data_IF_769955712022
#
_entry.id   IF_769955712022
#
_cell.length_a   1.000
_cell.length_b   1.000
_cell.length_c   1.000
_cell.angle_alpha   90.00
_cell.angle_beta   90.00
_cell.angle_gamma   90.00
#
_symmetry.space_group_name_H-M   'P 1'
#
loop_
_entity.id
_entity.type
_entity.pdbx_description
1 polymer ?
#
# COMPACT_ATOMS: atom_id res chain seq x y z
N UNK A 1 9.61 2.80 -18.03
CA UNK A 1 8.55 1.62 -18.68
C UNK A 1 9.36 0.67 -19.40
N UNK A 2 8.55 -0.35 -19.18
CA UNK A 2 9.02 -1.85 -20.15
C UNK A 2 10.23 -2.62 -18.33
N UNK A 3 10.23 -2.02 -17.38
CA UNK A 3 10.62 -2.63 -15.90
C UNK A 3 10.14 -4.34 -15.84
N UNK A 4 8.84 -3.98 -15.77
CA UNK A 4 8.14 -5.59 -15.20
C UNK A 4 8.36 -6.54 -16.78
N UNK A 5 8.12 -6.27 -17.73
CA UNK A 5 7.97 -6.93 -19.36
C UNK A 5 9.69 -7.12 -18.81
N UNK A 6 10.76 -6.60 -18.96
CA UNK A 6 11.81 -7.19 -18.77
C UNK A 6 12.01 -8.37 -17.08
N UNK A 7 11.96 -8.04 -16.37
CA UNK A 7 11.26 -8.97 -15.24
C UNK A 7 10.67 -9.90 -15.40
N UNK A 8 9.51 -10.26 -15.83
CA UNK A 8 8.56 -11.34 -16.51
C UNK A 8 9.55 -12.14 -17.32
N UNK A 9 10.49 -11.30 -18.75
CA UNK A 9 11.35 -11.76 -19.46
C UNK A 9 12.26 -12.46 -19.11
N UNK A 10 13.15 -11.94 -18.37
CA UNK A 10 13.94 -12.64 -17.51
C UNK A 10 13.45 -13.88 -16.74
N UNK A 11 12.75 -13.58 -15.83
CA UNK A 11 12.34 -15.01 -15.11
C UNK A 11 11.84 -16.51 -15.79
N UNK A 12 11.01 -15.88 -16.94
CA UNK A 12 10.90 -17.05 -18.23
C UNK A 12 11.81 -17.57 -18.99
N UNK A 13 12.96 -16.72 -19.48
CA UNK A 13 14.26 -17.12 -19.96
C UNK A 13 15.16 -17.67 -19.39
N UNK A 14 15.15 -17.89 -17.65
CA UNK A 14 16.02 -18.43 -16.51
C UNK A 14 15.21 -19.75 -16.84
N UNK A 15 14.03 -20.03 -16.21
CA UNK A 15 13.43 -21.12 -16.28
C UNK A 15 13.20 -22.03 -17.77
N UNK A 16 13.52 -21.44 -18.96
CA UNK A 16 13.51 -22.04 -20.17
C UNK A 16 15.05 -22.42 -20.21
N UNK A 17 16.13 -21.81 -19.66
CA UNK A 17 17.42 -22.72 -19.74
C UNK A 17 17.35 -23.22 -18.66
N UNK A 18 16.53 -23.87 -17.67
CA UNK A 18 16.30 -25.12 -16.91
C UNK A 18 17.23 -24.92 -15.34
N UNK A 19 16.91 -22.60 -15.06
CA UNK A 19 17.17 -22.77 -13.72
C UNK A 19 15.57 -22.22 -13.26
N UNK A 20 15.70 -22.93 -11.37
CA UNK A 20 14.04 -22.47 -10.70
C UNK A 20 14.01 -20.75 -10.16
N UNK A 21 13.51 -20.31 -11.25
CA UNK A 21 13.29 -19.10 -10.78
C UNK A 21 11.91 -18.37 -10.76
N UNK A 22 11.58 -17.57 -10.10
CA UNK A 22 10.49 -17.10 -9.62
C UNK A 22 10.60 -15.01 -9.73
N UNK A 23 9.71 -14.96 -10.63
CA UNK A 23 9.44 -13.75 -10.09
C UNK A 23 8.51 -12.58 -9.22
N UNK A 24 9.13 -11.34 -8.53
CA UNK A 24 8.38 -11.04 -7.56
C UNK A 24 7.74 -9.47 -7.92
N UNK A 25 6.70 -9.07 -8.20
CA UNK A 25 6.24 -7.80 -8.48
C UNK A 25 5.43 -7.26 -7.83
N UNK A 26 5.54 -6.35 -7.78
CA UNK A 26 4.41 -4.92 -7.17
C UNK A 26 3.01 -5.62 -7.87
N UNK A 27 1.56 -5.23 -6.96
CA UNK A 27 0.42 -4.89 -7.52
C UNK A 27 0.53 -3.18 -8.34
N UNK A 28 -0.40 -2.96 -9.19
CA UNK A 28 -0.63 -1.88 -10.08
C UNK A 28 -2.08 -0.96 -9.19
N UNK A 29 -1.69 0.23 -8.87
CA UNK A 29 -2.52 1.35 -8.58
C UNK A 29 -3.55 1.43 -9.84
N UNK A 30 -4.88 1.86 -9.36
CA UNK A 30 -6.18 1.86 -10.71
C UNK A 30 -6.04 3.36 -11.46
N UNK A 31 -5.44 4.54 -10.49
CA UNK A 31 -5.53 5.54 -10.89
C UNK A 31 -4.15 5.97 -12.02
N UNK A 32 -2.91 4.95 -11.63
CA UNK A 32 -1.92 5.27 -12.74
C UNK A 32 -2.20 3.88 -14.16
N UNK A 33 -3.49 3.16 -13.49
CA UNK A 33 -3.68 2.07 -14.46
C UNK A 33 -4.62 2.89 -15.48
N UNK A 34 -5.48 3.53 -15.29
CA UNK A 34 -6.42 4.66 -16.20
C UNK A 34 -5.79 5.56 -16.52
N UNK A 35 -4.64 5.96 -15.76
CA UNK A 35 -3.82 7.03 -16.62
C UNK A 35 -3.10 6.69 -17.65
N UNK A 36 -1.64 7.81 -17.82
CA UNK A 36 -1.05 7.65 -19.05
C UNK A 36 0.22 6.31 -18.60
N UNK A 37 0.25 5.49 -17.51
CA UNK A 37 1.62 4.62 -17.31
C UNK A 37 0.50 3.02 -17.46
N UNK A 38 -0.67 2.78 -17.81
CA UNK A 38 -1.15 1.16 -18.17
C UNK A 38 -0.92 1.00 -16.58
N UNK A 39 -1.29 -0.48 -16.77
CA UNK A 39 -0.79 -1.52 -16.02
C UNK A 39 0.47 -2.30 -15.41
N UNK A 40 0.77 -2.96 -15.01
CA UNK A 40 1.75 -3.41 -14.25
C UNK A 40 2.19 -5.39 -14.18
N UNK A 41 1.45 -5.72 -15.34
CA UNK A 41 1.32 -7.25 -15.58
C UNK A 41 2.27 -7.42 -16.60
N UNK A 42 3.14 -6.57 -16.72
CA UNK A 42 3.99 -6.97 -18.22
C UNK A 42 3.47 -6.42 -19.40
N UNK A 43 3.74 -6.79 -20.64
CA UNK A 43 3.17 -7.07 -22.21
C UNK A 43 3.95 -7.78 -22.71
N UNK A 44 3.12 -8.18 -23.73
CA UNK A 44 3.73 -8.87 -24.71
C UNK A 44 3.71 -10.60 -25.23
N UNK A 45 4.44 -11.19 -24.75
CA UNK A 45 4.32 -12.62 -24.33
C UNK A 45 5.13 -12.56 -23.24
N UNK A 46 6.12 -11.39 -22.20
CA UNK A 46 6.22 -11.50 -20.86
C UNK A 46 5.29 -10.94 -20.26
N UNK A 47 4.19 -11.37 -19.63
CA UNK A 47 3.47 -11.20 -19.21
C UNK A 47 2.84 -12.28 -17.82
N UNK A 48 2.08 -11.68 -16.92
CA UNK A 48 1.76 -12.20 -15.53
C UNK A 48 -0.22 -12.20 -15.50
N UNK A 49 -0.30 -13.57 -15.56
CA UNK A 49 -2.05 -13.51 -15.87
C UNK A 49 -2.44 -14.37 -14.17
N UNK A 50 -3.85 -13.73 -14.09
CA UNK A 50 -5.19 -12.87 -15.19
C UNK A 50 -4.42 -11.18 -15.18
N UNK A 51 -4.00 -11.02 -16.23
CA UNK A 51 -3.37 -9.70 -16.82
C UNK A 51 -5.06 -8.69 -16.32
N UNK A 52 -5.91 -8.95 -16.47
CA UNK A 52 -7.16 -7.75 -16.32
C UNK A 52 -7.70 -7.51 -14.82
N UNK A 53 -7.47 -8.73 -14.35
CA UNK A 53 -7.54 -8.81 -12.51
C UNK A 53 -6.90 -7.94 -11.80
N UNK A 54 -5.46 -8.45 -12.11
CA UNK A 54 -4.01 -7.83 -11.71
C UNK A 54 -4.42 -6.41 -11.61
N UNK A 55 -4.71 -6.12 -13.10
CA UNK A 55 -4.56 -4.38 -13.19
C UNK A 55 -6.23 -3.77 -12.56
N UNK A 56 -6.67 -4.22 -12.25
CA UNK A 56 -8.14 -3.69 -11.45
C UNK A 56 -8.15 -3.90 -10.15
N UNK A 57 -9.15 -4.80 -9.53
CA UNK A 57 -9.48 -5.07 -7.86
C UNK A 57 -8.25 -6.47 -7.62
N UNK A 58 -7.82 -7.12 -8.18
CA UNK A 58 -6.97 -8.21 -7.66
C UNK A 58 -7.79 -8.94 -6.53
N UNK A 59 -6.68 -9.42 -5.52
CA UNK A 59 -7.06 -9.94 -4.65
C UNK A 59 -7.60 -8.89 -3.36
N UNK A 60 -7.55 -7.56 -3.84
CA UNK A 60 -8.56 -6.83 -2.90
C UNK A 60 -7.53 -6.16 -1.60
N UNK A 61 -6.04 -6.37 -1.96
CA UNK A 61 -5.17 -6.09 -0.95
C UNK A 61 -5.30 -4.27 -0.94
N UNK A 62 -5.63 -3.43 -1.91
CA UNK A 62 -5.57 -2.29 -1.95
C UNK A 62 -6.57 -1.89 -1.39
N UNK A 63 -7.96 -2.40 -1.38
CA UNK A 63 -9.10 -2.51 -0.98
C UNK A 63 -9.28 -2.65 0.93
N UNK A 64 -7.98 -2.99 1.15
CA UNK A 64 -8.00 -3.85 2.57
C UNK A 64 -7.05 -2.38 3.08
N UNK A 65 -5.64 -1.75 2.26
CA UNK A 65 -4.91 -0.54 2.98
C UNK A 65 -5.56 0.29 2.66
N UNK A 66 -6.66 0.60 1.48
CA UNK A 66 -7.38 1.76 1.80
C UNK A 66 -8.14 1.86 3.15
N UNK A 67 -8.90 1.10 3.14
CA UNK A 67 -10.06 0.60 4.39
C UNK A 67 -9.04 0.68 5.85
N UNK A 68 -8.09 0.57 6.35
CA UNK A 68 -7.55 0.90 6.98
C UNK A 68 -6.81 2.13 7.24
N UNK A 69 -6.50 2.49 5.84
CA UNK A 69 -6.18 3.67 6.01
C UNK A 69 -6.59 5.05 6.77
N UNK A 70 -8.21 4.57 5.92
CA UNK A 70 -9.41 5.63 6.54
C UNK A 70 -10.26 5.41 7.57
N UNK A 71 -10.25 3.94 8.02
CA UNK A 71 -10.61 3.89 9.51
C UNK A 71 -9.81 4.91 10.70
N UNK A 72 -8.49 4.80 10.41
CA UNK A 72 -7.46 5.80 11.11
C UNK A 72 -7.95 7.15 11.47
N UNK A 73 -8.24 7.55 9.99
CA UNK A 73 -8.79 8.99 9.29
C UNK A 73 -9.91 9.09 10.28
N UNK A 74 -10.94 8.68 10.14
CA UNK A 74 -12.17 8.11 11.00
C UNK A 74 -12.19 8.81 12.65
N UNK A 75 -11.31 7.78 12.72
CA UNK A 75 -11.52 7.92 14.48
C UNK A 75 -10.51 8.92 15.23
N UNK A 76 -9.48 9.18 14.28
CA UNK A 76 -9.12 10.81 14.74
C UNK A 76 -10.10 11.89 14.77
N UNK A 77 -10.99 12.15 13.72
CA UNK A 77 -12.08 12.78 13.99
C UNK A 77 -13.24 12.60 14.65
N UNK A 78 -13.71 11.42 15.05
CA UNK A 78 -14.17 10.93 15.66
C UNK A 78 -13.90 11.02 17.62
N UNK A 79 -12.36 10.69 17.80
CA UNK A 79 -11.57 11.14 18.90
C UNK A 79 -11.69 12.47 19.30
N UNK A 80 -11.93 13.45 18.18
CA UNK A 80 -11.77 14.67 18.87
C UNK A 80 -13.25 15.29 19.00
N UNK A 81 -14.34 14.72 18.31
CA UNK A 81 -15.82 15.36 18.36
C UNK A 81 -16.16 15.15 20.21
N UNK A 82 -15.50 13.56 20.03
CA UNK A 82 -16.03 13.07 21.65
C UNK A 82 -15.27 13.31 22.77
N UNK A 83 -14.69 14.76 22.46
CA UNK A 83 -13.99 15.25 23.74
C UNK A 83 -12.24 15.23 24.05
N UNK A 84 -11.99 14.48 23.10
CA UNK A 84 -10.44 15.25 22.51
C UNK A 84 -9.77 14.78 23.61
N UNK A 85 -9.51 13.58 24.25
CA UNK A 85 -9.02 13.13 25.89
C UNK A 85 -7.19 13.20 25.35
N UNK A 86 -7.01 12.70 24.01
CA UNK A 86 -5.59 13.09 23.76
C UNK A 86 -4.78 14.77 23.65
N UNK A 87 -6.19 15.33 23.37
CA UNK A 87 -5.63 16.97 23.60
C UNK A 87 -4.82 17.28 21.91
N UNK A 88 -5.41 16.38 20.91
CA UNK A 88 -4.64 16.73 19.52
C UNK A 88 -5.52 18.13 18.76
N UNK A 89 -4.06 18.66 18.62
CA UNK A 89 -4.78 19.72 18.08
C UNK A 89 -5.51 19.72 16.67
N UNK A 90 -6.26 20.51 16.29
CA UNK A 90 -6.87 19.75 14.78
C UNK A 90 -6.43 20.47 14.02
N UNK A 91 -5.43 21.41 14.00
CA UNK A 91 -4.76 22.27 13.31
C UNK A 91 -3.55 21.37 12.78
N UNK A 92 -2.82 20.36 13.90
CA UNK A 92 -1.67 19.31 13.64
C UNK A 92 -2.07 18.35 13.19
N UNK A 93 -2.82 17.63 13.20
CA UNK A 93 -3.62 16.53 12.28
C UNK A 93 -2.69 16.14 11.11
N UNK A 94 -1.57 14.94 11.00
CA UNK A 94 -0.72 15.07 10.00
C UNK A 94 -1.42 13.62 9.29
N UNK A 95 -2.29 13.32 9.27
CA UNK A 95 -2.97 12.12 8.71
C UNK A 95 -4.05 12.64 7.98
N UNK A 96 -4.19 12.12 6.63
CA UNK A 96 -5.16 12.53 5.56
C UNK A 96 -5.92 11.34 5.18
N UNK A 97 -6.97 11.29 4.14
CA UNK A 97 -7.23 10.20 3.62
C UNK A 97 -6.98 9.43 1.87
N UNK A 98 -6.59 8.59 2.02
CA UNK A 98 -6.75 7.80 0.94
C UNK A 98 -7.70 7.18 -0.43
N UNK A 99 -7.47 7.41 -1.53
CA UNK A 99 -8.49 6.49 -2.35
C UNK A 99 -6.93 6.28 -3.53
N UNK A 100 -7.46 5.38 -4.32
CA UNK A 100 -7.00 4.47 -5.11
C UNK A 100 -7.29 4.90 -6.84
N UNK A 101 -6.63 6.45 -6.74
CA UNK A 101 -7.02 7.13 -7.73
C UNK A 101 -6.72 8.47 -7.75
N UNK A 102 -6.04 9.32 -8.95
CA UNK A 102 -5.69 10.44 -8.59
C UNK A 102 -7.03 11.19 -9.58
N UNK A 103 -6.45 12.05 -8.31
CA UNK A 103 -7.64 13.00 -8.11
C UNK A 103 -7.45 14.21 -7.58
N UNK A 104 -7.19 15.12 -8.62
CA UNK A 104 -6.93 16.63 -8.17
C UNK A 104 -7.57 17.28 -7.76
N UNK A 105 -8.65 17.32 -7.40
CA UNK A 105 -9.36 18.24 -6.81
C UNK A 105 -9.89 17.56 -5.36
N UNK A 106 -9.14 16.50 -4.76
CA UNK A 106 -9.24 15.88 -3.41
C UNK A 106 -8.29 16.42 -2.72
N UNK A 107 -7.05 17.07 -3.05
CA UNK A 107 -5.62 16.82 -2.57
C UNK A 107 -5.12 17.84 -1.70
N UNK A 108 -6.84 19.17 -1.66
CA UNK A 108 -7.05 19.91 -0.16
C UNK A 108 -8.52 20.03 0.04
N UNK A 109 -8.54 19.67 0.81
CA UNK A 109 -10.34 20.05 0.85
C UNK A 109 -10.64 20.36 2.46
N UNK A 110 -12.10 20.75 2.72
CA UNK A 110 -12.05 21.21 4.16
C UNK A 110 -13.13 19.99 4.90
N UNK A 111 -12.81 19.53 5.78
CA UNK A 111 -13.85 18.28 6.32
C UNK A 111 -14.80 18.87 7.79
N UNK A 112 -15.62 18.15 7.79
CA UNK A 112 -16.21 18.52 8.90
C UNK A 112 -17.37 19.76 8.56
N UNK A 113 -17.31 20.15 7.43
CA UNK A 113 -18.44 21.27 7.61
C UNK A 113 -20.02 20.68 7.69
N UNK A 114 -20.47 21.93 8.11
CA UNK A 114 -22.20 21.17 8.76
C UNK A 114 -22.58 21.80 10.28
N UNK A 115 -21.40 22.11 10.64
CA UNK A 115 -21.90 22.89 12.88
C UNK A 115 -21.58 21.82 13.55
N UNK A 116 -21.97 22.60 14.28
CA UNK A 116 -21.43 21.85 15.48
C UNK A 116 -21.95 20.24 15.53
N UNK A 117 -22.89 20.13 14.95
CA UNK A 117 -23.19 18.57 15.39
C UNK A 117 -22.58 17.39 14.37
N UNK A 118 -21.85 18.17 13.42
CA UNK A 118 -20.71 17.23 12.45
C UNK A 118 -19.15 17.34 12.84
N UNK A 119 -18.80 18.37 13.55
CA UNK A 119 -17.44 17.77 13.61
C UNK A 119 -17.24 19.44 14.35
N UNK A 120 -15.43 19.29 14.27
CA UNK A 120 -14.44 20.17 13.77
C UNK A 120 -13.90 20.86 12.91
N UNK A 121 -14.35 21.80 11.92
CA UNK A 121 -14.02 22.12 10.24
C UNK A 121 -12.32 22.09 10.37
N UNK A 122 -11.21 21.32 9.66
CA UNK A 122 -10.01 21.31 9.43
C UNK A 122 -9.96 21.10 8.22
N UNK A 123 -8.51 21.42 7.43
CA UNK A 123 -8.04 20.78 6.22
C UNK A 123 -7.77 19.67 6.38
N UNK A 124 -7.62 18.85 5.03
CA UNK A 124 -7.19 17.28 4.96
C UNK A 124 -7.51 17.07 3.40
N UNK A 125 -7.22 16.41 2.90
CA UNK A 125 -7.14 15.93 1.33
C UNK A 125 -6.95 14.26 1.38
N UNK A 126 -7.13 13.79 0.34
CA UNK A 126 -7.11 12.27 -0.31
C UNK A 126 -5.95 12.64 -1.10
N UNK A 127 -4.85 11.13 -0.87
CA UNK A 127 -3.32 10.74 -0.63
C UNK A 127 -3.79 9.83 -2.01
N UNK A 128 -3.17 9.50 -2.62
CA UNK A 128 -3.80 8.29 -3.62
C UNK A 128 -3.11 6.49 -2.46
N UNK A 129 -3.46 5.71 -2.99
CA UNK A 129 -3.08 4.61 -1.32
C UNK A 129 -1.71 4.10 -1.63
N UNK A 130 -1.36 3.99 -2.95
CA UNK A 130 0.16 3.54 -3.09
C UNK A 130 1.04 4.79 -2.26
N UNK A 131 0.62 5.67 -1.84
CA UNK A 131 2.04 6.43 -1.28
C UNK A 131 1.28 7.02 -0.07
N UNK A 132 0.18 6.26 0.89
CA UNK A 132 -0.23 5.61 1.84
C UNK A 132 1.33 5.04 2.56
N UNK A 133 1.60 5.20 3.74
CA UNK A 133 2.23 4.98 5.11
C UNK A 133 2.03 3.51 5.21
N UNK A 134 0.82 3.49 5.11
CA UNK A 134 0.68 1.57 5.23
C UNK A 134 0.54 0.80 4.85
N UNK A 135 0.74 1.20 2.99
CA UNK A 135 1.43 0.39 2.17
C UNK A 135 2.62 0.59 2.17
N UNK A 136 3.58 1.46 2.66
CA UNK A 136 5.05 1.40 2.93
C UNK A 136 5.34 0.19 4.44
N UNK A 137 4.80 0.62 5.23
CA UNK A 137 4.57 -0.32 6.58
C UNK A 137 4.19 -1.62 6.13
N UNK A 138 2.92 -2.13 5.11
CA UNK A 138 2.77 -3.20 4.86
C UNK A 138 3.99 -4.47 3.81
N UNK A 139 4.54 -3.61 3.04
CA UNK A 139 5.75 -3.99 2.32
C UNK A 139 6.75 -4.17 3.07
N UNK A 140 7.24 -3.35 4.38
CA UNK A 140 8.34 -3.47 5.09
C UNK A 140 8.02 -4.68 6.33
N UNK A 141 6.96 -5.31 6.65
CA UNK A 141 6.67 -5.97 8.01
C UNK A 141 7.12 -7.68 7.13
N UNK A 142 7.54 -8.26 8.54
CA UNK A 142 7.91 -9.63 8.02
C UNK A 142 6.85 -10.20 8.65
N UNK A 143 6.03 -10.13 9.28
CA UNK A 143 4.80 -10.94 9.56
C UNK A 143 3.59 -9.89 9.98
N UNK A 144 2.21 -10.49 10.98
CA UNK A 144 1.45 -10.08 10.95
C UNK A 144 1.65 -9.12 12.80
N UNK A 145 2.28 -9.40 13.47
CA UNK A 145 2.93 -8.82 14.74
C UNK A 145 3.69 -7.73 14.35
N UNK A 146 4.51 -7.97 13.34
CA UNK A 146 5.54 -6.48 13.08
C UNK A 146 4.52 -5.72 12.46
N UNK A 147 3.99 -5.77 11.74
CA UNK A 147 2.95 -5.14 10.94
C UNK A 147 1.73 -3.83 12.18
N UNK A 148 1.25 -4.92 13.02
CA UNK A 148 0.49 -3.95 13.95
C UNK A 148 1.44 -3.33 14.52
N UNK A 149 2.46 -3.70 15.30
CA UNK A 149 4.11 -2.79 16.05
C UNK A 149 4.05 -1.72 15.39
N UNK A 150 4.58 -1.60 13.77
CA UNK A 150 4.65 -0.72 13.56
C UNK A 150 3.37 0.35 12.89
N UNK A 151 2.19 -0.07 12.50
CA UNK A 151 1.06 0.76 12.15
C UNK A 151 0.77 1.37 14.10
N UNK A 152 1.42 0.81 14.92
CA UNK A 152 0.95 1.52 16.27
C UNK A 152 1.76 2.58 16.17
N UNK A 153 3.21 2.89 15.94
CA UNK A 153 3.91 3.90 16.17
C UNK A 153 3.81 4.95 14.74
N UNK A 154 2.66 4.89 13.92
CA UNK A 154 1.96 5.64 13.22
C UNK A 154 2.11 7.49 14.30
N UNK A 155 2.78 8.16 13.33
CA UNK A 155 2.51 9.75 14.01
C UNK A 155 1.17 10.13 13.20
N UNK A 156 0.25 10.27 14.35
CA UNK A 156 -1.32 10.78 13.62
C UNK A 156 -1.73 12.51 13.72
N UNK A 157 -0.73 13.30 14.31
CA UNK A 157 -1.07 14.38 14.71
C UNK A 157 -0.12 14.61 16.15
N UNK A 158 -0.47 16.16 16.47
CA UNK A 158 0.48 16.67 17.76
C UNK A 158 -0.59 17.21 18.83
N UNK A 159 0.07 17.18 19.87
CA UNK A 159 -0.69 18.09 21.32
C UNK A 159 -0.48 19.68 20.45
N UNK A 160 -1.18 20.71 21.25
CA UNK A 160 -0.82 21.96 21.31
C UNK A 160 0.08 22.23 21.58
N UNK A 161 0.99 21.44 22.75
CA UNK A 161 2.52 21.33 23.33
C UNK A 161 3.63 20.79 22.61
N UNK A 162 3.10 20.00 21.45
CA UNK A 162 3.58 19.61 19.85
C UNK A 162 4.39 18.58 20.93
N UNK A 163 3.73 17.76 21.71
CA UNK A 163 4.04 16.41 21.98
C UNK A 163 3.48 15.34 20.61
N UNK A 164 4.13 14.14 20.03
CA UNK A 164 3.43 13.84 19.07
C UNK A 164 2.28 12.74 19.52
N UNK A 165 1.19 12.47 18.86
CA UNK A 165 0.13 11.62 18.91
C UNK A 165 0.44 10.16 17.95
N UNK A 166 0.48 8.91 18.14
CA UNK A 166 0.65 7.96 17.50
C UNK A 166 -0.52 7.19 17.36
N UNK A 167 -0.97 6.26 16.56
CA UNK A 167 -2.35 5.13 16.54
C UNK A 167 -2.38 4.12 17.46
N UNK A 168 -1.42 4.02 18.12
CA UNK A 168 -1.54 3.46 19.48
C UNK A 168 -2.02 3.85 20.15
N UNK A 169 -2.17 4.98 20.28
CA UNK A 169 -2.69 6.26 21.36
C UNK A 169 -4.41 6.12 21.44
N UNK A 170 -4.71 5.81 20.18
CA UNK A 170 -6.26 5.93 19.87
C UNK A 170 -6.97 4.17 19.91
N UNK A 171 -5.73 3.15 20.08
CA UNK A 171 -5.78 2.33 20.10
C UNK A 171 -6.45 1.46 18.42
N UNK A 172 -5.90 1.89 17.72
CA UNK A 172 -6.43 2.30 16.26
C UNK A 172 -5.16 1.21 15.81
N UNK A 173 -4.31 0.66 15.94
CA UNK A 173 -3.59 -0.70 15.86
C UNK A 173 -4.27 -1.90 15.30
N UNK A 174 -5.17 -2.62 16.15
CA UNK A 174 -5.63 -4.03 16.39
C UNK A 174 -6.66 -3.83 15.09
N UNK A 175 -7.51 -2.85 15.22
CA UNK A 175 -8.49 -2.99 14.20
C UNK A 175 -8.19 -3.01 12.74
N UNK A 176 -7.23 -1.87 13.01
CA UNK A 176 -6.46 -1.50 11.48
C UNK A 176 -5.67 -2.63 10.93
N UNK A 177 -4.88 -3.41 11.89
CA UNK A 177 -4.09 -4.86 11.50
C UNK A 177 -5.42 -5.98 11.60
N UNK A 178 -6.82 -5.87 11.52
CA UNK A 178 -7.53 -7.10 11.52
C UNK A 178 -8.21 -6.64 9.96
N UNK A 179 -8.39 -5.14 9.49
CA UNK A 179 -8.74 -5.11 8.09
C UNK A 179 -7.56 -5.97 7.10
N UNK A 180 -6.12 -6.24 7.48
CA UNK A 180 -4.88 -6.26 6.79
C UNK A 180 -4.40 -7.70 6.71
N UNK A 181 -5.30 -8.60 7.62
CA UNK A 181 -4.68 -10.12 8.08
C UNK A 181 -4.74 -10.90 7.13
N UNK A 182 -5.63 -10.45 6.01
CA UNK A 182 -5.64 -11.50 4.52
C UNK A 182 -4.99 -10.77 3.75
N UNK A 183 -4.79 -9.84 3.53
CA UNK A 183 -3.66 -9.02 2.79
C UNK A 183 -2.38 -9.18 2.95
N UNK A 184 -2.20 -9.52 3.61
CA UNK A 184 -0.53 -9.68 3.98
C UNK A 184 0.19 -10.88 3.58
N UNK A 185 -0.78 -11.80 3.10
CA UNK A 185 -0.33 -13.04 2.04
C UNK A 185 -0.51 -12.33 0.79
N UNK A 186 1.25 -12.99 0.48
CA UNK A 186 1.33 -13.14 -0.98
C UNK A 186 0.68 -13.60 -2.07
N UNK A 187 -0.03 -12.83 -3.12
CA UNK A 187 -0.43 -13.49 -3.88
C UNK A 187 0.40 -14.55 -5.12
N UNK A 188 -0.13 -15.51 -5.30
CA UNK A 188 0.77 -16.49 -6.28
C UNK A 188 -0.15 -16.75 -7.49
N UNK A 189 0.34 -16.36 -8.70
CA UNK A 189 0.05 -16.38 -9.76
C UNK A 189 1.35 -16.93 -10.90
N UNK A 190 0.57 -16.67 -12.24
CA UNK A 190 1.90 -17.48 -12.90
C UNK A 190 2.23 -16.55 -14.31
N UNK A 191 3.51 -16.58 -15.19
CA UNK A 191 3.43 -15.65 -16.40
C UNK A 191 2.73 -16.89 -17.59
N UNK A 192 2.63 -16.17 -18.78
CA UNK A 192 1.99 -16.63 -19.55
C UNK A 192 2.51 -18.20 -20.04
N UNK A 193 3.78 -18.31 -19.75
CA UNK A 193 4.98 -19.48 -19.99
C UNK A 193 4.83 -20.21 -18.86
N UNK A 194 3.81 -20.27 -17.98
CA UNK A 194 3.66 -20.54 -16.87
C UNK A 194 4.44 -20.76 -15.58
N UNK A 195 5.47 -19.88 -15.80
CA UNK A 195 6.11 -19.76 -14.84
C UNK A 195 5.73 -19.05 -13.20
N UNK A 196 6.14 -19.53 -12.03
CA UNK A 196 5.91 -18.90 -11.02
C UNK A 196 6.01 -17.25 -11.05
N UNK A 197 5.28 -16.69 -10.55
CA UNK A 197 5.03 -15.38 -10.14
C UNK A 197 4.29 -14.68 -8.88
N UNK A 198 5.18 -13.89 -8.00
CA UNK A 198 4.46 -13.30 -7.14
C UNK A 198 3.98 -12.21 -7.07
N UNK A 199 2.97 -11.40 -6.51
CA UNK A 199 2.21 -9.82 -6.77
C UNK A 199 1.94 -9.74 -5.43
N UNK A 200 2.79 -8.49 -4.93
CA UNK A 200 2.45 -8.20 -3.68
C UNK A 200 2.81 -6.98 -2.90
N UNK A 201 1.80 -6.32 -2.70
CA UNK A 201 2.41 -4.84 -2.44
C UNK A 201 2.92 -3.40 -3.55
N UNK A 202 2.61 -2.60 -3.39
CA UNK A 202 2.75 -1.84 -4.63
C UNK A 202 2.99 -0.09 -4.48
N UNK A 203 3.86 0.07 -3.72
CA UNK A 203 4.56 1.35 -2.53
C UNK A 203 5.05 1.66 -4.33
N UNK A 204 5.15 3.51 -4.23
CA UNK A 204 5.26 4.54 -4.96
C UNK A 204 7.21 4.60 -4.70
N UNK A 205 7.83 4.35 -5.67
CA UNK A 205 9.18 4.68 -5.62
C UNK A 205 9.74 5.94 -5.06
N UNK A 206 8.73 6.92 -5.24
CA UNK A 206 9.79 8.23 -4.71
C UNK A 206 8.84 8.35 -3.34
N UNK A 207 7.83 7.51 -3.05
CA UNK A 207 7.50 7.75 -1.28
C UNK A 207 8.22 6.32 -0.19
N UNK A 208 8.44 5.25 -1.07
CA UNK A 208 8.97 4.52 -0.30
C UNK A 208 10.28 3.55 -1.50
N UNK A 209 10.47 2.32 -0.66
CA UNK A 209 11.34 1.19 -1.36
C UNK A 209 10.95 0.98 -2.87
N UNK A 210 9.55 1.24 -3.45
CA UNK A 210 9.14 1.16 -4.63
C UNK A 210 9.26 -0.44 -5.04
N UNK A 211 9.62 -1.00 -4.37
CA UNK A 211 9.39 -2.82 -4.68
C UNK A 211 8.40 -3.43 -4.18
N UNK A 212 8.37 -4.76 -4.50
CA UNK A 212 7.20 -5.78 -3.52
C UNK A 212 7.83 -5.81 -2.42
N UNK A 213 6.77 -6.70 -1.64
CA UNK A 213 6.98 -7.28 -0.29
C UNK A 213 7.92 -7.55 0.10
N UNK A 214 8.40 -7.58 1.63
CA UNK A 214 9.94 -8.31 2.10
C UNK A 214 9.20 -9.84 2.14
N UNK A 215 8.03 -10.33 2.68
CA UNK A 215 7.15 -11.53 2.87
C UNK A 215 7.27 -11.99 1.45
N UNK A 216 7.28 -11.36 -0.09
CA UNK A 216 7.34 -12.32 -0.98
C UNK A 216 8.22 -12.63 -1.33
N UNK A 217 9.40 -11.73 -1.25
CA UNK A 217 10.33 -11.93 -1.65
C UNK A 217 11.01 -13.24 -0.41
N UNK A 218 10.88 -12.87 0.20
CA UNK A 218 11.36 -14.21 1.33
C UNK A 218 10.82 -15.21 1.22
N UNK A 219 9.66 -15.54 0.54
CA UNK A 219 9.07 -16.39 0.21
C UNK A 219 9.31 -17.24 -1.01
N UNK A 220 9.39 -16.07 -2.22
CA UNK A 220 9.93 -16.51 -3.43
C UNK A 220 11.40 -17.20 -3.03
N UNK A 221 12.46 -16.81 -2.43
CA UNK A 221 13.75 -17.37 -2.42
C UNK A 221 13.59 -18.62 -1.15
N UNK A 222 12.46 -19.01 -0.51
CA UNK A 222 12.63 -20.42 -0.16
C UNK A 222 11.96 -21.31 -1.28
N UNK A 223 11.20 -20.93 -2.19
CA UNK A 223 10.50 -21.83 -3.32
C UNK A 223 11.35 -21.87 -4.50
N UNK A 224 12.26 -20.88 -5.12
CA UNK A 224 13.24 -21.02 -5.88
C UNK A 224 14.46 -20.49 -5.89
N UNK A 225 15.30 -21.32 -6.74
CA UNK A 225 17.30 -20.64 -6.96
C UNK A 225 17.30 -18.96 -6.92
N UNK A 226 16.32 -18.71 -7.66
CA UNK A 226 16.84 -16.92 -8.39
C UNK A 226 15.36 -16.39 -8.31
N UNK A 227 15.38 -15.23 -7.16
CA UNK A 227 14.09 -14.76 -7.14
C UNK A 227 14.26 -13.46 -8.38
N UNK A 228 13.49 -13.04 -8.96
CA UNK A 228 13.63 -11.57 -10.02
C UNK A 228 12.56 -10.68 -9.46
N UNK A 229 13.27 -9.40 -8.88
CA UNK A 229 12.08 -8.59 -8.69
C UNK A 229 12.60 -7.01 -9.67
N UNK A 230 11.31 -5.67 -9.05
CA UNK A 230 11.74 -5.02 -9.89
C UNK A 230 11.66 -3.85 -8.46
N UNK A 231 12.15 -2.90 -9.13
CA UNK A 231 12.52 -1.75 -8.30
C UNK A 231 12.16 -0.53 -9.04
N UNK A 232 11.60 0.83 -8.17
CA UNK A 232 11.48 2.02 -8.93
C UNK A 232 12.73 2.50 -8.71
N UNK A 233 13.07 3.68 -10.09
CA UNK A 233 14.45 4.14 -10.28
C UNK A 233 15.71 3.64 -9.81
N UNK A 234 15.42 2.53 -10.44
CA UNK A 234 16.59 1.90 -11.17
C UNK A 234 17.20 1.13 -9.68
N UNK A 235 16.46 1.25 -8.34
CA UNK A 235 17.35 0.36 -7.30
C UNK A 235 18.37 0.62 -6.40
N UNK A 236 18.18 2.18 -6.36
CA UNK A 236 19.44 2.99 -5.66
C UNK A 236 19.49 2.53 -4.38
#
# INVERSE_FOLDING_TARGET
EGKTTTSVGLNDGLNKIGKKSIVCLREPSLGPSFGMKGGAAGGGYAQVVPMEQINLHFTGDFHAITSAHNLLSALIDNHIYWGNKLNIDVRRVVWKRVMDMNDRSLRSIVVDLGGVANGYPRQDGFDITVASEIMAIFCLATDLKDLETRIGNITIGYTRDKKAICAKDLNAHGPMTVLLKEAIRPNVTQTLENNPAIIHGGPFANIAHGCNSVIATKAGLKLADYVVTEAGFGAD
#
